data_IF_361213542489
#
_entry.id   IF_361213542489
#
_cell.length_a   1.000
_cell.length_b   1.000
_cell.length_c   1.000
_cell.angle_alpha   90.00
_cell.angle_beta   90.00
_cell.angle_gamma   90.00
#
_symmetry.space_group_name_H-M   'P 1'
#
loop_
_entity.id
_entity.type
_entity.pdbx_description
1 polymer ?
#
# COMPACT_ATOMS: atom_id res chain seq x y z
N UNK A 1 24.73 -40.86 17.93
CA UNK A 1 23.85 -40.34 19.03
C UNK A 1 25.32 -39.11 19.18
N UNK A 2 25.10 -37.90 18.75
CA UNK A 2 25.82 -37.01 19.02
C UNK A 2 25.71 -35.76 19.68
N UNK A 3 26.84 -35.44 20.66
CA UNK A 3 26.55 -34.65 21.92
C UNK A 3 25.66 -33.13 21.76
N UNK A 4 24.63 -32.30 22.61
CA UNK A 4 23.83 -31.37 22.65
C UNK A 4 24.66 -30.51 22.41
N UNK A 5 26.10 -30.12 23.14
CA UNK A 5 26.18 -29.05 23.60
C UNK A 5 27.51 -27.88 22.69
N UNK A 6 27.50 -28.50 21.45
CA UNK A 6 28.14 -27.65 20.51
C UNK A 6 27.86 -26.49 19.35
N UNK A 7 26.45 -26.33 19.80
CA UNK A 7 25.35 -25.24 18.95
C UNK A 7 25.62 -23.87 19.45
N UNK A 8 26.79 -23.16 20.09
CA UNK A 8 26.39 -22.08 20.42
C UNK A 8 26.32 -21.46 19.06
N UNK A 9 25.28 -21.19 18.16
CA UNK A 9 25.62 -20.85 16.94
C UNK A 9 23.84 -19.55 17.46
N UNK A 10 24.75 -18.46 16.72
CA UNK A 10 24.20 -17.24 16.81
C UNK A 10 22.81 -17.31 15.93
N UNK A 11 21.83 -17.70 16.30
CA UNK A 11 20.44 -17.61 15.17
C UNK A 11 20.41 -16.45 14.11
N UNK A 12 20.77 -16.31 12.94
CA UNK A 12 20.89 -15.22 12.17
C UNK A 12 19.52 -15.16 11.96
N UNK A 13 18.86 -13.46 12.64
CA UNK A 13 17.56 -13.31 12.44
C UNK A 13 17.99 -12.53 11.09
N UNK A 14 16.85 -12.79 10.11
CA UNK A 14 17.31 -11.87 8.73
C UNK A 14 15.62 -11.59 8.82
N UNK A 15 15.40 -10.26 8.40
CA UNK A 15 13.92 -9.57 8.23
C UNK A 15 13.52 -10.67 7.20
N UNK A 16 12.56 -11.27 7.29
CA UNK A 16 11.58 -12.68 6.73
C UNK A 16 10.43 -11.65 5.67
N UNK A 17 9.84 -10.44 6.87
CA UNK A 17 8.90 -10.05 6.15
C UNK A 17 8.79 -8.32 6.82
N UNK A 18 8.39 -7.00 6.07
CA UNK A 18 8.13 -5.75 6.70
C UNK A 18 6.76 -5.59 6.62
N UNK A 19 6.18 -5.45 8.14
CA UNK A 19 4.37 -5.45 8.63
C UNK A 19 4.40 -4.10 8.80
N UNK A 20 3.78 -3.52 8.06
CA UNK A 20 2.88 -2.25 8.06
C UNK A 20 1.25 -2.20 8.60
N UNK A 21 0.59 -1.14 9.34
CA UNK A 21 -0.88 -1.30 9.28
C UNK A 21 -1.73 -1.80 7.97
N UNK A 22 -1.37 -1.52 7.31
CA UNK A 22 -2.24 -1.64 6.11
C UNK A 22 -1.79 -3.41 4.87
N UNK A 23 -0.83 -3.71 6.21
CA UNK A 23 -0.49 -4.81 5.13
C UNK A 23 -0.57 -6.13 6.06
N UNK A 24 -0.70 -6.20 7.27
CA UNK A 24 -1.29 -7.07 8.42
C UNK A 24 -2.11 -8.11 7.87
N UNK A 25 -1.93 -9.61 7.74
CA UNK A 25 -3.02 -10.19 7.80
C UNK A 25 -3.64 -10.55 8.94
N UNK A 26 -5.04 -10.15 9.70
CA UNK A 26 -5.58 -10.49 10.51
C UNK A 26 -6.03 -11.90 10.73
N UNK A 27 -4.94 -12.71 11.77
CA UNK A 27 -4.85 -14.06 12.08
C UNK A 27 -5.99 -14.00 13.00
N UNK A 28 -7.43 -13.86 13.12
CA UNK A 28 -7.72 -14.19 14.56
C UNK A 28 -9.51 -13.64 14.45
N UNK A 29 -10.63 -14.42 15.07
CA UNK A 29 -12.32 -14.25 14.81
C UNK A 29 -12.34 -13.17 15.22
N UNK A 30 -11.93 -12.48 16.26
CA UNK A 30 -12.45 -10.82 16.99
C UNK A 30 -12.25 -9.86 15.72
N UNK A 31 -11.51 -9.75 15.01
CA UNK A 31 -11.09 -8.73 13.75
C UNK A 31 -11.71 -8.77 12.53
N UNK A 32 -12.04 -10.51 12.19
CA UNK A 32 -12.24 -10.65 11.16
C UNK A 32 -13.33 -10.23 10.06
N UNK A 33 -13.59 -9.04 10.60
CA UNK A 33 -15.12 -8.16 10.00
C UNK A 33 -14.58 -6.99 9.41
N UNK A 34 -13.57 -6.12 10.06
CA UNK A 34 -12.87 -5.04 9.64
C UNK A 34 -12.04 -5.46 8.14
N UNK A 35 -12.44 -4.69 7.23
CA UNK A 35 -11.40 -4.85 5.83
C UNK A 35 -10.51 -3.90 6.28
N UNK A 36 -8.86 -4.11 5.97
CA UNK A 36 -7.89 -4.01 6.08
C UNK A 36 -7.78 -3.58 4.75
N UNK A 37 -8.18 -2.16 4.62
CA UNK A 37 -7.85 -1.75 2.98
C UNK A 37 -6.30 -0.69 3.13
N UNK A 38 -5.64 -1.16 2.10
CA UNK A 38 -4.45 -0.30 1.65
C UNK A 38 -4.45 0.78 0.56
N UNK A 39 -4.59 1.93 0.64
CA UNK A 39 -4.75 2.95 -0.08
C UNK A 39 -3.39 3.50 -0.90
N UNK A 40 -3.15 3.94 -2.50
CA UNK A 40 -2.36 4.80 -2.42
C UNK A 40 -3.12 5.62 -3.11
N UNK A 41 -2.36 7.16 -3.49
CA UNK A 41 -2.32 8.29 -4.00
C UNK A 41 -1.14 8.56 -4.34
N UNK A 42 -1.33 9.28 -5.90
CA UNK A 42 -0.78 10.27 -6.19
C UNK A 42 -1.26 11.26 -6.64
N UNK A 43 -0.62 12.11 -7.30
CA UNK A 43 -1.37 13.53 -7.98
C UNK A 43 -0.78 14.13 -9.27
N UNK A 44 -1.41 14.42 -10.27
CA UNK A 44 -0.99 14.61 -11.30
C UNK A 44 -0.89 16.11 -11.57
N UNK A 45 -0.27 17.09 -12.00
CA UNK A 45 0.14 18.58 -12.00
C UNK A 45 -0.53 18.96 -12.86
N UNK A 46 -0.51 18.32 -14.45
CA UNK A 46 -1.24 19.21 -15.52
C UNK A 46 -2.28 18.39 -15.69
N UNK A 47 -2.97 17.50 -14.93
CA UNK A 47 -4.56 17.55 -15.25
C UNK A 47 -5.36 17.84 -13.89
N UNK A 48 -4.25 18.54 -13.12
CA UNK A 48 -4.84 18.83 -11.50
C UNK A 48 -5.44 17.66 -10.83
N UNK A 49 -5.36 16.43 -10.61
CA UNK A 49 -5.95 15.74 -10.45
C UNK A 49 -5.44 14.33 -9.47
N UNK A 50 -6.10 13.45 -8.69
CA UNK A 50 -5.46 12.48 -8.02
C UNK A 50 -6.14 11.17 -8.42
N UNK A 51 -4.64 10.38 -8.51
CA UNK A 51 -4.44 9.08 -8.88
C UNK A 51 -4.91 8.52 -7.45
N UNK A 52 -6.24 7.47 -7.41
CA UNK A 52 -6.53 6.69 -5.97
C UNK A 52 -6.35 5.45 -6.43
N UNK A 53 -5.96 4.35 -5.44
CA UNK A 53 -5.95 3.01 -5.95
C UNK A 53 -6.00 2.64 -4.19
N UNK A 54 -6.91 1.19 -4.32
CA UNK A 54 -6.85 0.53 -2.66
C UNK A 54 -7.09 -0.94 -3.39
N UNK A 55 -6.29 -1.40 -2.51
CA UNK A 55 -6.39 -2.64 -2.58
C UNK A 55 -6.90 -3.56 -0.62
N UNK A 56 -7.57 -4.80 -0.90
CA UNK A 56 -7.58 -5.20 0.22
C UNK A 56 -7.00 -6.68 -0.03
N UNK A 57 -6.13 -7.25 0.64
CA UNK A 57 -4.86 -7.76 0.71
C UNK A 57 -5.56 -9.52 1.33
N UNK A 58 -6.79 -9.43 2.15
CA UNK A 58 -7.55 -10.48 2.64
C UNK A 58 -8.05 -11.32 1.43
N UNK A 59 -8.81 -10.58 0.43
CA UNK A 59 -9.63 -10.53 -0.56
C UNK A 59 -9.23 -10.74 -1.62
N UNK A 60 -7.84 -10.25 -2.04
CA UNK A 60 -7.03 -9.89 -3.30
C UNK A 60 -7.79 -8.74 -4.23
N UNK A 61 -8.94 -8.02 -3.80
CA UNK A 61 -9.60 -6.79 -4.54
C UNK A 61 -8.38 -5.78 -4.92
N UNK A 62 -8.60 -5.51 -5.45
CA UNK A 62 -7.85 -4.53 -6.38
C UNK A 62 -8.86 -3.06 -7.08
N UNK A 63 -9.14 -1.50 -6.50
CA UNK A 63 -10.12 -0.82 -7.28
C UNK A 63 -8.95 0.63 -7.59
N UNK A 64 -9.27 1.31 -8.82
CA UNK A 64 -8.81 2.60 -8.86
C UNK A 64 -10.16 3.40 -9.33
N UNK A 65 -9.53 4.60 -8.87
CA UNK A 65 -10.33 5.71 -9.39
C UNK A 65 -9.34 6.79 -9.68
N UNK A 66 -10.41 7.98 -10.41
CA UNK A 66 -9.69 9.35 -10.14
C UNK A 66 -10.33 10.21 -9.39
N UNK A 67 -9.57 11.16 -8.26
CA UNK A 67 -10.39 12.48 -7.60
C UNK A 67 -10.18 13.56 -7.93
N UNK A 68 -11.09 15.02 -8.03
CA UNK A 68 -10.59 15.63 -8.39
C UNK A 68 -10.33 16.70 -7.21
N UNK A 69 -10.18 16.61 -5.59
CA UNK A 69 -10.19 17.28 -4.38
C UNK A 69 -9.96 16.26 -3.31
N UNK A 70 -9.47 17.42 -2.28
CA UNK A 70 -9.24 16.53 -0.58
C UNK A 70 -10.69 16.14 -0.31
N UNK A 71 -11.74 16.70 -0.40
CA UNK A 71 -12.69 16.26 0.56
C UNK A 71 -13.44 15.15 -0.46
N UNK A 72 -13.41 14.64 -1.53
CA UNK A 72 -13.02 13.32 -2.33
C UNK A 72 -12.44 12.19 -1.67
N UNK A 73 -10.38 12.83 -1.58
CA UNK A 73 -9.66 11.86 -0.65
C UNK A 73 -10.36 11.23 0.41
N UNK A 74 -10.75 12.44 1.16
CA UNK A 74 -11.09 11.98 2.58
C UNK A 74 -12.59 11.29 2.97
N UNK A 75 -13.16 11.44 1.68
CA UNK A 75 -14.28 10.17 1.89
C UNK A 75 -13.38 9.32 1.56
N UNK A 76 -13.48 9.02 0.35
CA UNK A 76 -12.64 7.59 0.34
C UNK A 76 -12.04 7.02 1.10
N UNK A 77 -11.02 7.72 2.00
CA UNK A 77 -10.06 6.70 3.06
C UNK A 77 -11.30 6.91 4.45
N UNK A 78 -12.44 7.69 4.64
CA UNK A 78 -12.69 7.46 6.16
C UNK A 78 -13.55 6.00 5.53
N UNK A 79 -14.44 6.12 4.26
CA UNK A 79 -15.35 5.38 3.95
C UNK A 79 -14.72 4.22 4.12
N UNK A 80 -13.46 4.03 3.45
CA UNK A 80 -12.46 2.30 3.69
C UNK A 80 -11.97 2.31 4.87
N UNK A 81 -12.41 3.29 5.76
CA UNK A 81 -11.38 3.24 6.58
C UNK A 81 -10.26 2.88 7.02
N UNK A 82 -9.42 3.34 5.52
CA UNK A 82 -7.82 2.98 6.15
C UNK A 82 -6.90 3.81 7.22
N UNK A 83 -5.86 2.87 6.84
CA UNK A 83 -5.09 3.00 8.20
C UNK A 83 -3.52 3.68 7.14
N UNK A 84 -3.66 2.93 6.14
CA UNK A 84 -1.89 3.66 5.45
C UNK A 84 -2.61 4.04 4.08
N UNK A 85 -1.70 5.12 3.69
CA UNK A 85 -1.64 5.43 2.15
C UNK A 85 -0.28 5.84 1.68
N UNK A 86 -0.12 4.62 0.96
CA UNK A 86 1.12 4.89 0.10
C UNK A 86 1.33 5.91 -0.57
N UNK A 87 2.35 6.70 -0.56
CA UNK A 87 2.65 7.87 -1.55
C UNK A 87 3.93 7.77 -2.33
N UNK A 88 4.12 8.58 -3.63
CA UNK A 88 5.51 9.22 -4.16
C UNK A 88 6.10 9.98 -3.51
N UNK A 89 7.18 9.93 -2.68
CA UNK A 89 8.41 10.84 -2.28
C UNK A 89 7.95 12.02 -3.31
N UNK A 90 7.32 13.23 -2.52
CA UNK A 90 7.39 14.39 -2.74
C UNK A 90 6.56 14.96 -3.61
N UNK A 91 5.69 13.62 -4.00
CA UNK A 91 4.24 13.96 -5.14
C UNK A 91 2.81 14.71 -4.95
N UNK A 92 2.75 14.23 -3.96
CA UNK A 92 0.92 15.13 -2.92
C UNK A 92 1.64 16.57 -2.44
N UNK A 93 0.75 17.31 -2.81
CA UNK A 93 0.16 18.46 -2.17
C UNK A 93 0.71 18.43 -0.45
N UNK A 94 1.16 19.52 0.15
CA UNK A 94 1.84 19.35 1.59
C UNK A 94 -0.02 19.30 2.69
N UNK A 95 -0.81 19.98 2.03
CA UNK A 95 -2.18 20.03 2.47
C UNK A 95 -2.99 18.65 2.79
N UNK A 96 -2.78 17.68 1.76
CA UNK A 96 -3.47 16.32 1.30
C UNK A 96 -2.67 15.32 2.34
N UNK A 97 -1.42 15.67 2.70
CA UNK A 97 -0.40 14.96 3.47
C UNK A 97 -0.66 15.19 5.38
N UNK A 98 -0.63 16.10 5.45
CA UNK A 98 -1.60 16.90 6.56
C UNK A 98 -2.65 16.17 7.27
N UNK A 99 -3.82 16.53 6.21
CA UNK A 99 -4.66 16.36 6.26
C UNK A 99 -5.29 14.54 6.24
N UNK A 100 -4.83 13.78 5.72
CA UNK A 100 -4.92 12.47 6.09
C UNK A 100 -3.95 12.04 7.18
N UNK A 101 -2.33 12.52 7.91
CA UNK A 101 -2.09 12.19 9.25
C UNK A 101 -2.91 12.65 10.53
N UNK A 102 -3.48 13.76 10.12
CA UNK A 102 -4.86 14.44 11.11
C UNK A 102 -6.09 13.74 11.43
N UNK A 103 -6.23 12.39 10.32
CA UNK A 103 -7.29 11.92 10.36
C UNK A 103 -6.62 9.89 10.54
N UNK A 104 -5.14 10.42 11.08
CA UNK A 104 -4.71 9.17 11.69
C UNK A 104 -4.44 8.33 10.63
N UNK A 105 -4.27 8.62 9.47
CA UNK A 105 -3.42 7.46 8.72
C UNK A 105 -2.27 7.59 8.47
N UNK A 106 -1.54 6.61 8.64
CA UNK A 106 -0.28 6.61 8.24
C UNK A 106 -0.27 6.67 6.74
N UNK A 107 1.30 8.01 6.66
CA UNK A 107 1.84 7.85 4.82
C UNK A 107 3.04 7.08 5.02
N UNK A 108 2.74 6.39 3.90
CA UNK A 108 3.84 5.40 3.76
C UNK A 108 4.61 5.63 2.02
N UNK A 109 5.75 5.58 2.07
CA UNK A 109 6.26 6.34 0.94
C UNK A 109 7.11 5.04 0.16
N UNK A 110 6.61 5.15 -0.97
CA UNK A 110 7.63 3.95 -2.29
C UNK A 110 7.89 4.50 -3.25
N UNK A 111 8.99 3.91 -3.69
CA UNK A 111 9.80 4.12 -5.20
C UNK A 111 8.58 3.10 -6.35
N UNK A 112 8.52 3.60 -7.20
CA UNK A 112 7.75 2.70 -8.39
C UNK A 112 9.11 1.47 -8.34
N UNK A 113 8.52 0.24 -8.77
CA UNK A 113 9.35 -0.87 -8.91
C UNK A 113 9.52 -0.68 -10.24
N UNK A 114 10.36 -1.17 -11.15
CA UNK A 114 10.39 -1.96 -12.32
C UNK A 114 9.51 -2.72 -13.00
N UNK A 115 8.40 -2.55 -14.13
CA UNK A 115 7.81 -3.20 -13.91
C UNK A 115 8.07 -4.90 -14.52
N UNK A 116 7.20 -5.54 -13.96
CA UNK A 116 7.01 -6.98 -13.67
C UNK A 116 6.10 -7.18 -14.77
N UNK A 117 5.78 -9.30 -15.09
CA UNK A 117 4.74 -9.38 -15.42
C UNK A 117 3.20 -9.16 -14.91
N UNK A 118 3.79 -9.74 -13.56
CA UNK A 118 2.24 -9.30 -12.95
C UNK A 118 1.76 -8.14 -12.73
N UNK A 119 2.91 -6.93 -12.77
CA UNK A 119 1.96 -5.73 -12.36
C UNK A 119 1.72 -5.44 -14.03
N UNK A 120 2.60 -6.15 -15.07
CA UNK A 120 2.08 -5.33 -16.35
C UNK A 120 0.56 -6.24 -16.74
N UNK A 121 0.52 -7.22 -16.43
CA UNK A 121 -1.00 -7.87 -16.39
C UNK A 121 -1.77 -7.08 -16.03
N UNK A 122 -1.71 -6.92 -14.49
CA UNK A 122 -2.82 -6.20 -13.37
C UNK A 122 -3.33 -4.86 -14.20
N UNK A 123 -2.63 -3.92 -14.78
CA UNK A 123 -2.57 -2.52 -15.09
C UNK A 123 -2.72 -2.54 -16.71
N UNK A 124 -2.80 -3.56 -17.38
CA UNK A 124 -3.23 -3.65 -18.59
C UNK A 124 -4.27 -3.26 -19.31
N UNK A 125 -5.29 -3.29 -19.18
CA UNK A 125 -7.17 -2.47 -18.82
C UNK A 125 -7.19 -1.20 -18.22
N UNK A 126 -6.31 -0.87 -17.21
CA UNK A 126 -6.45 0.50 -17.00
C UNK A 126 -6.33 1.94 -18.14
N UNK A 127 -7.08 2.79 -18.43
CA UNK A 127 -6.89 3.85 -19.00
C UNK A 127 -6.30 5.06 -18.47
N UNK A 128 -5.81 5.81 -18.59
CA UNK A 128 -4.88 7.21 -18.16
C UNK A 128 -3.77 6.79 -17.29
N UNK A 129 -2.78 8.07 -17.97
CA UNK A 129 -1.59 7.86 -16.89
C UNK A 129 -1.41 7.59 -15.45
N UNK A 130 -2.31 8.35 -14.82
CA UNK A 130 -2.57 9.11 -13.54
C UNK A 130 -2.83 7.69 -12.78
N UNK A 131 -3.73 6.71 -13.38
CA UNK A 131 -4.79 5.47 -13.01
C UNK A 131 -3.49 4.29 -12.96
N UNK A 132 -2.65 4.41 -14.07
CA UNK A 132 -1.54 3.07 -14.25
C UNK A 132 -0.63 3.46 -13.08
N UNK A 133 -0.10 4.89 -12.73
CA UNK A 133 1.15 5.50 -11.78
C UNK A 133 0.42 5.08 -10.57
N UNK A 134 -1.10 4.73 -10.39
CA UNK A 134 -1.30 5.22 -8.96
C UNK A 134 -1.29 3.30 -8.76
N UNK A 135 -1.84 2.38 -9.57
CA UNK A 135 -1.71 1.45 -9.14
C UNK A 135 -0.44 0.33 -9.12
N UNK A 136 0.43 0.70 -10.15
CA UNK A 136 1.73 0.88 -10.28
C UNK A 136 2.80 0.77 -8.89
N UNK A 137 2.48 2.01 -8.36
CA UNK A 137 2.70 2.23 -6.99
C UNK A 137 2.26 1.07 -5.85
N UNK A 138 1.01 1.12 -5.54
CA UNK A 138 0.44 0.40 -4.92
C UNK A 138 0.97 -1.14 -4.49
N UNK A 139 1.00 -1.80 -6.21
CA UNK A 139 1.21 -2.77 -6.27
C UNK A 139 2.97 -3.01 -6.11
N UNK A 140 3.87 -1.85 -6.46
CA UNK A 140 5.05 -2.20 -5.82
C UNK A 140 5.36 -1.83 -4.35
N UNK A 141 4.37 -1.16 -3.44
CA UNK A 141 4.73 -1.79 -1.94
C UNK A 141 4.25 -2.85 -1.41
N UNK A 142 2.53 -3.13 -2.27
CA UNK A 142 2.51 -4.82 -1.69
C UNK A 142 3.69 -5.92 -2.08
N UNK A 143 4.75 -5.83 -3.35
CA UNK A 143 5.36 -6.53 -3.53
C UNK A 143 6.59 -6.56 -2.58
N UNK A 144 7.46 -5.00 -2.41
CA UNK A 144 8.26 -4.71 -1.12
C UNK A 144 7.95 -5.46 0.53
N UNK A 145 6.32 -5.04 0.46
CA UNK A 145 6.12 -5.59 1.87
C UNK A 145 5.76 -7.10 1.92
N UNK A 146 5.43 -7.64 1.11
CA UNK A 146 4.88 -9.01 0.97
C UNK A 146 6.11 -10.27 0.16
N UNK A 147 6.75 -9.71 -0.56
CA UNK A 147 8.30 -10.49 -0.95
C UNK A 147 9.15 -10.50 0.13
N UNK A 148 9.56 -10.20 0.89
CA UNK A 148 10.39 -10.33 1.85
C UNK A 148 10.88 -12.10 1.87
N UNK A 149 10.30 -13.04 1.49
CA UNK A 149 10.96 -14.12 1.72
C UNK A 149 11.82 -15.04 0.55
#
# INVERSE_FOLDING_TARGET
MEDPKLAKGMVKREVIQLVTPGTQFQTGSQNAKDNNYLTALTYDIDEQHYGFAYADLSTGELKVTNLSSIDEIINEVVSLSSKETVVLSDNLPTEVTETLTKLGVLISHQEILPTNAATSYLSQDVEGEVVKQVVTLLLSYIETTQNGA
#
